data_IF_593472686723
#
_entry.id   IF_593472686723
#
_cell.length_a   1.000
_cell.length_b   1.000
_cell.length_c   1.000
_cell.angle_alpha   90.00
_cell.angle_beta   90.00
_cell.angle_gamma   90.00
#
_symmetry.space_group_name_H-M   'P 1'
#
loop_
_entity.id
_entity.type
_entity.pdbx_description
1 polymer ?
#
# COMPACT_ATOMS: atom_id res chain seq x y z
N UNK A 1 29.25 2.04 32.10
CA UNK A 1 29.16 3.17 30.81
C UNK A 1 29.10 1.93 29.74
N UNK A 2 28.29 1.36 29.81
CA UNK A 2 28.64 -0.03 29.17
C UNK A 2 27.17 0.32 27.98
N UNK A 3 27.66 -0.20 26.45
CA UNK A 3 27.26 -0.40 25.56
C UNK A 3 25.72 0.09 25.25
N UNK A 4 24.98 0.69 25.30
CA UNK A 4 23.62 0.74 25.13
C UNK A 4 22.49 1.00 23.62
N UNK A 5 23.38 0.24 22.88
CA UNK A 5 22.62 -0.01 21.61
C UNK A 5 22.76 -1.67 21.04
N UNK A 6 22.10 -2.83 22.35
CA UNK A 6 21.90 -4.39 21.95
C UNK A 6 20.94 -3.94 20.65
N UNK A 7 21.80 -4.30 19.29
CA UNK A 7 21.15 -4.53 17.91
C UNK A 7 20.33 -6.22 18.35
N UNK A 8 18.89 -6.01 18.17
CA UNK A 8 18.44 -6.65 18.36
C UNK A 8 18.79 -8.24 17.64
N UNK A 9 18.36 -9.87 17.99
CA UNK A 9 18.27 -11.14 17.24
C UNK A 9 18.07 -11.18 15.75
N UNK A 10 18.81 -11.41 15.27
CA UNK A 10 18.63 -11.35 13.84
C UNK A 10 17.23 -12.60 13.48
N UNK A 11 15.92 -12.29 13.04
CA UNK A 11 15.29 -13.28 12.60
C UNK A 11 14.67 -12.64 11.51
N UNK A 12 15.03 -13.96 10.14
CA UNK A 12 14.30 -13.54 8.68
C UNK A 12 15.20 -12.43 8.14
N UNK A 13 16.59 -12.40 8.04
CA UNK A 13 17.26 -11.54 7.35
C UNK A 13 17.09 -9.69 7.51
N UNK A 14 15.97 -9.98 8.54
CA UNK A 14 15.64 -8.08 9.00
C UNK A 14 16.79 -8.05 10.50
N UNK A 15 17.97 -7.64 10.76
CA UNK A 15 18.21 -6.97 12.16
C UNK A 15 18.21 -5.74 12.79
N UNK A 16 17.35 -5.56 13.94
CA UNK A 16 17.10 -4.63 14.16
C UNK A 16 18.46 -3.65 14.65
N UNK A 17 18.25 -2.11 13.77
CA UNK A 17 19.34 -1.16 14.62
C UNK A 17 18.96 -1.25 16.33
N UNK A 18 17.90 -0.84 16.39
CA UNK A 18 17.71 -0.78 17.77
C UNK A 18 16.31 -2.13 18.07
N UNK A 19 16.51 -2.56 19.25
CA UNK A 19 15.25 -3.18 19.55
C UNK A 19 14.24 -2.68 20.94
N UNK A 20 13.24 -3.33 21.64
CA UNK A 20 12.89 -2.75 22.55
C UNK A 20 13.10 -3.63 23.68
N UNK A 21 13.33 -3.47 24.44
CA UNK A 21 13.53 -3.82 26.23
C UNK A 21 12.51 -4.34 26.99
N UNK A 22 11.20 -4.34 26.23
CA UNK A 22 9.74 -4.87 27.08
C UNK A 22 9.96 -6.07 27.51
N UNK A 23 9.48 -6.64 28.48
CA UNK A 23 9.18 -8.17 28.63
C UNK A 23 7.82 -8.80 27.93
N UNK A 24 7.76 -9.27 27.17
CA UNK A 24 6.44 -9.83 26.17
C UNK A 24 5.60 -10.56 27.69
N UNK A 25 4.25 -9.61 28.05
CA UNK A 25 3.50 -10.59 28.24
C UNK A 25 2.39 -11.17 26.86
N UNK A 26 2.58 -12.60 27.60
CA UNK A 26 1.63 -13.68 26.41
C UNK A 26 0.04 -13.31 27.01
N UNK A 27 -0.59 -12.87 27.91
CA UNK A 27 -1.75 -12.79 27.79
C UNK A 27 -2.03 -11.42 27.29
N UNK A 28 -1.73 -10.49 27.32
CA UNK A 28 -1.96 -9.29 26.61
C UNK A 28 -1.65 -9.49 25.55
N UNK A 29 -0.57 -10.10 24.88
CA UNK A 29 -0.67 -10.15 23.54
C UNK A 29 -1.74 -11.44 22.97
N UNK A 30 -2.19 -12.29 23.77
CA UNK A 30 -3.52 -13.13 23.11
C UNK A 30 -4.71 -12.01 23.10
N UNK A 31 -4.80 -11.17 24.03
CA UNK A 31 -6.11 -10.15 23.94
C UNK A 31 -6.00 -9.10 22.78
N UNK A 32 -4.82 -8.63 22.58
CA UNK A 32 -4.62 -7.12 21.83
C UNK A 32 -4.02 -7.65 20.75
N UNK A 33 -3.15 -8.01 20.71
CA UNK A 33 -2.53 -8.35 19.30
C UNK A 33 -3.46 -9.10 18.37
N UNK A 34 -3.87 -8.48 17.10
CA UNK A 34 -4.85 -8.72 16.14
C UNK A 34 -4.14 -9.39 14.91
N UNK A 35 -2.62 -9.29 14.39
CA UNK A 35 -2.11 -10.37 13.74
C UNK A 35 -1.81 -11.42 13.88
N UNK A 36 -1.44 -11.64 15.70
CA UNK A 36 -1.72 -13.15 15.89
C UNK A 36 -2.86 -13.81 15.95
N UNK A 37 -4.50 -12.85 16.18
CA UNK A 37 -5.63 -13.29 15.82
C UNK A 37 -6.04 -13.80 14.31
N UNK A 38 -5.63 -13.07 13.64
CA UNK A 38 -5.57 -13.21 12.14
C UNK A 38 -4.80 -14.55 11.66
N UNK A 39 -3.53 -14.78 12.01
CA UNK A 39 -2.60 -15.76 11.86
C UNK A 39 -3.28 -16.64 12.32
N UNK A 40 -3.63 -17.18 13.51
CA UNK A 40 -4.29 -18.26 14.22
C UNK A 40 -5.79 -18.67 13.33
N UNK A 41 -6.57 -17.36 13.07
CA UNK A 41 -7.55 -17.72 11.87
C UNK A 41 -7.07 -18.67 10.80
N UNK A 42 -6.41 -17.99 10.27
CA UNK A 42 -5.56 -18.48 8.77
C UNK A 42 -5.16 -19.93 9.33
N UNK A 43 -4.31 -20.21 10.18
CA UNK A 43 -3.84 -21.74 10.43
C UNK A 43 -4.88 -22.87 10.54
N UNK A 44 -6.20 -22.28 10.39
CA UNK A 44 -7.66 -23.54 10.87
C UNK A 44 -7.69 -23.95 9.44
N UNK A 45 -7.39 -23.09 8.22
CA UNK A 45 -7.98 -23.31 6.99
C UNK A 45 -6.69 -24.81 6.93
N UNK A 46 -4.85 -24.78 6.83
CA UNK A 46 -4.48 -25.82 6.52
C UNK A 46 -4.70 -27.18 7.71
N UNK A 47 -4.92 -27.14 8.69
CA UNK A 47 -5.13 -27.72 9.77
C UNK A 47 -6.91 -28.90 8.98
N UNK A 48 -7.80 -28.03 8.61
CA UNK A 48 -8.87 -28.83 8.25
C UNK A 48 -8.22 -29.55 6.66
N UNK A 49 -7.75 -28.93 6.17
CA UNK A 49 -7.25 -29.56 4.75
C UNK A 49 -6.45 -30.68 4.98
N UNK A 50 -5.15 -30.21 6.02
CA UNK A 50 -4.19 -31.67 6.63
C UNK A 50 -5.46 -32.88 6.88
N UNK A 51 -6.34 -32.48 7.31
CA UNK A 51 -7.40 -33.72 8.01
C UNK A 51 -8.05 -34.28 6.95
N UNK A 52 -8.40 -33.87 5.96
CA UNK A 52 -9.13 -34.19 4.40
C UNK A 52 -7.91 -35.16 3.98
N UNK A 53 -6.76 -34.56 3.58
CA UNK A 53 -5.84 -34.87 2.80
C UNK A 53 -5.25 -36.75 3.54
N UNK A 54 -5.03 -37.00 4.71
CA UNK A 54 -4.47 -37.46 5.68
C UNK A 54 -5.50 -38.76 5.80
N UNK A 55 -7.03 -38.37 5.64
CA UNK A 55 -7.66 -39.82 5.68
C UNK A 55 -8.26 -40.18 4.28
N UNK A 56 -7.86 -39.49 3.03
CA UNK A 56 -7.74 -40.20 2.15
C UNK A 56 -6.80 -40.36 1.56
N UNK A 57 -5.23 -40.44 2.24
CA UNK A 57 -4.39 -40.96 1.88
C UNK A 57 -4.24 -42.36 2.91
N UNK A 58 -4.78 -42.57 4.21
CA UNK A 58 -5.18 -43.76 4.67
C UNK A 58 -6.23 -44.51 4.40
N UNK A 59 -7.22 -44.32 3.68
CA UNK A 59 -8.27 -44.70 2.45
C UNK A 59 -7.39 -45.93 1.53
N UNK A 60 -6.56 -44.95 0.73
CA UNK A 60 -5.63 -45.65 -0.06
C UNK A 60 -5.12 -46.73 0.32
N UNK A 61 -4.03 -46.65 1.12
CA UNK A 61 -3.09 -47.72 1.86
C UNK A 61 -4.07 -48.71 2.40
N UNK A 62 -5.32 -48.72 2.91
CA UNK A 62 -5.94 -49.68 3.35
C UNK A 62 -6.51 -50.61 1.95
N UNK A 63 -6.80 -49.41 0.79
CA UNK A 63 -7.54 -50.29 -0.45
C UNK A 63 -6.13 -50.99 -1.24
N UNK A 64 -4.95 -50.91 -0.76
CA UNK A 64 -3.71 -51.49 -0.98
C UNK A 64 -2.89 -50.35 -2.26
N UNK A 65 -3.61 -49.22 -2.33
CA UNK A 65 -2.82 -48.56 -3.47
C UNK A 65 -2.23 -47.59 -3.11
N UNK A 66 -0.91 -47.95 -2.52
CA UNK A 66 0.00 -47.66 -1.86
C UNK A 66 0.90 -46.41 -2.36
N UNK A 67 0.95 -46.41 -3.82
CA UNK A 67 1.59 -45.52 -4.61
C UNK A 67 0.57 -44.61 -4.74
N UNK A 68 -0.32 -44.47 -4.49
CA UNK A 68 -1.72 -43.20 -4.93
C UNK A 68 -1.49 -42.59 -3.40
N UNK A 69 -1.52 -43.30 -2.08
CA UNK A 69 -1.43 -43.10 -0.71
C UNK A 69 -0.41 -42.22 -0.43
N UNK A 70 1.04 -42.25 -0.79
CA UNK A 70 2.33 -41.46 -0.78
C UNK A 70 1.41 -39.86 -1.16
N UNK A 71 1.11 -39.69 -2.00
CA UNK A 71 1.03 -38.09 -2.73
C UNK A 71 0.38 -37.40 -1.81
N UNK A 72 -1.14 -38.04 -1.54
CA UNK A 72 -2.06 -37.40 -0.55
C UNK A 72 -1.06 -36.80 1.24
N UNK A 73 -0.33 -37.99 1.49
CA UNK A 73 0.10 -37.53 2.63
C UNK A 73 1.36 -36.76 2.13
N UNK A 74 1.93 -36.56 1.69
CA UNK A 74 3.19 -35.41 1.11
C UNK A 74 2.09 -34.00 1.19
N UNK A 75 1.33 -33.96 0.48
CA UNK A 75 0.10 -32.79 1.25
C UNK A 75 -0.07 -32.35 1.78
N UNK A 76 -0.52 -33.64 2.70
CA UNK A 76 -1.04 -33.40 4.04
C UNK A 76 0.69 -33.02 4.79
N UNK A 77 1.48 -33.29 4.92
CA UNK A 77 2.52 -33.00 5.79
C UNK A 77 3.01 -31.47 5.53
N UNK A 78 2.79 -31.34 3.83
CA UNK A 78 2.98 -29.75 3.58
C UNK A 78 1.89 -28.50 4.45
N UNK A 79 0.63 -29.33 4.26
CA UNK A 79 -0.62 -28.15 5.10
C UNK A 79 -0.08 -28.20 6.62
N UNK A 80 0.26 -29.31 7.05
CA UNK A 80 0.34 -29.86 8.71
C UNK A 80 1.63 -28.73 9.12
N UNK A 81 2.85 -28.48 7.88
CA UNK A 81 4.11 -27.63 7.73
C UNK A 81 3.10 -26.61 8.17
N UNK A 82 2.39 -25.67 7.51
CA UNK A 82 2.06 -24.54 6.91
C UNK A 82 1.43 -24.33 8.57
N UNK A 83 0.28 -25.48 9.03
CA UNK A 83 0.02 -24.78 10.05
C UNK A 83 0.88 -24.38 11.14
N UNK A 84 1.74 -24.82 11.40
CA UNK A 84 3.10 -24.76 12.58
C UNK A 84 3.44 -23.31 11.97
N UNK A 85 3.68 -23.22 10.57
CA UNK A 85 4.32 -22.02 10.28
C UNK A 85 3.50 -20.80 10.82
N UNK A 86 1.84 -20.86 10.68
CA UNK A 86 1.38 -19.84 10.70
C UNK A 86 0.91 -19.37 12.46
N UNK A 87 1.41 -20.83 13.25
CA UNK A 87 1.14 -20.63 14.72
C UNK A 87 2.28 -19.89 15.03
N UNK A 88 3.79 -20.40 14.46
CA UNK A 88 4.94 -19.88 14.87
C UNK A 88 5.11 -18.49 14.54
N UNK A 89 4.85 -17.97 13.42
CA UNK A 89 4.50 -16.54 12.85
C UNK A 89 3.31 -15.40 13.87
N UNK A 90 2.91 -16.18 14.44
CA UNK A 90 1.78 -15.42 15.11
C UNK A 90 2.07 -15.12 16.79
N UNK A 91 3.64 -15.93 16.88
CA UNK A 91 4.10 -15.82 18.36
C UNK A 91 5.07 -14.63 19.17
N UNK A 92 5.41 -14.48 19.60
CA UNK A 92 6.20 -13.36 20.78
C UNK A 92 7.16 -13.01 19.86
N UNK A 93 7.84 -13.95 18.75
CA UNK A 93 8.99 -13.16 18.23
C UNK A 93 9.24 -11.85 17.41
N UNK A 94 7.76 -11.45 16.98
CA UNK A 94 7.43 -10.20 16.56
C UNK A 94 8.00 -9.00 17.50
N UNK A 95 8.06 -9.36 19.12
CA UNK A 95 8.70 -8.43 19.53
C UNK A 95 9.67 -8.21 20.16
N UNK A 96 9.86 -9.68 19.96
CA UNK A 96 11.66 -10.32 20.88
C UNK A 96 12.45 -9.58 19.60
N UNK A 97 12.36 -9.79 18.30
CA UNK A 97 13.32 -9.88 16.97
C UNK A 97 13.06 -8.61 16.36
N UNK A 98 12.00 -8.11 16.19
CA UNK A 98 11.40 -6.68 15.24
C UNK A 98 11.89 -5.78 15.68
N UNK A 99 12.06 -4.66 14.77
CA UNK A 99 13.04 -3.73 14.79
C UNK A 99 11.48 -2.54 15.71
N UNK A 100 12.09 -1.51 16.59
CA UNK A 100 11.72 -0.63 17.62
C UNK A 100 11.23 0.86 16.33
N UNK A 101 10.31 1.08 16.19
CA UNK A 101 9.69 1.64 14.88
C UNK A 101 8.34 2.77 15.62
N UNK A 102 8.83 4.29 14.77
CA UNK A 102 7.28 5.11 15.62
C UNK A 102 6.57 5.10 14.65
N UNK A 103 5.34 5.06 15.02
CA UNK A 103 4.31 5.55 14.82
C UNK A 103 2.96 6.29 15.36
N UNK A 104 2.37 7.44 14.76
CA UNK A 104 1.24 8.72 15.15
C UNK A 104 0.35 8.10 15.31
N UNK A 105 -0.48 8.49 15.88
CA UNK A 105 -2.19 8.60 15.79
C UNK A 105 -2.89 9.60 14.75
N UNK A 106 -3.44 8.81 13.09
CA UNK A 106 -3.65 9.69 12.14
C UNK A 106 -5.17 10.06 12.32
N UNK A 107 -6.16 8.82 13.05
CA UNK A 107 -7.60 9.08 12.63
C UNK A 107 -7.68 8.66 14.11
N UNK A 108 -9.22 9.17 14.91
CA UNK A 108 -9.49 8.75 16.30
C UNK A 108 -10.30 7.35 16.06
N UNK A 109 -11.45 7.64 15.11
CA UNK A 109 -12.49 6.93 15.04
C UNK A 109 -12.82 6.52 13.31
N UNK A 110 -12.23 5.27 12.75
CA UNK A 110 -11.81 4.31 13.53
C UNK A 110 -10.05 4.53 13.80
N UNK A 111 -9.51 3.71 14.93
CA UNK A 111 -7.99 4.65 15.06
C UNK A 111 -7.18 3.96 14.26
N UNK A 112 -6.82 4.96 13.39
CA UNK A 112 -5.64 4.54 12.59
C UNK A 112 -3.98 4.77 12.57
N UNK A 113 -3.40 4.58 12.44
CA UNK A 113 -2.48 4.70 13.14
C UNK A 113 -1.09 4.57 11.81
N UNK A 114 -0.14 5.51 11.38
CA UNK A 114 0.97 5.52 10.20
C UNK A 114 2.35 5.17 11.04
N UNK A 115 2.98 3.62 10.76
CA UNK A 115 4.03 3.78 11.60
C UNK A 115 5.31 4.01 10.34
N UNK A 116 6.78 4.34 10.68
CA UNK A 116 7.61 5.00 9.93
C UNK A 116 8.80 3.93 9.95
N UNK A 117 8.95 3.40 8.81
CA UNK A 117 10.59 2.33 8.75
C UNK A 117 11.38 2.54 7.96
N UNK A 118 12.63 2.48 8.37
CA UNK A 118 13.67 2.57 7.29
C UNK A 118 13.29 0.90 6.46
N UNK A 119 13.71 1.62 5.14
CA UNK A 119 13.44 0.18 4.38
C UNK A 119 14.36 -0.54 3.48
N UNK A 120 15.31 0.24 4.06
CA UNK A 120 16.49 -0.52 3.13
C UNK A 120 17.32 -1.76 3.86
N UNK A 121 17.76 -2.49 2.93
CA UNK A 121 17.96 -3.78 3.27
C UNK A 121 19.60 -3.76 3.57
N UNK A 122 20.63 -2.95 3.26
CA UNK A 122 22.13 -2.95 3.36
C UNK A 122 22.17 -1.81 4.47
N UNK A 123 22.90 -2.35 6.20
CA UNK A 123 23.45 -1.40 6.98
C UNK A 123 23.76 -0.08 6.42
N UNK A 124 24.69 -0.35 5.08
CA UNK A 124 25.70 0.53 4.58
C UNK A 124 25.13 1.30 3.50
N UNK A 125 24.06 1.10 3.25
CA UNK A 125 22.87 1.76 2.30
C UNK A 125 22.56 3.27 2.47
N UNK A 126 22.01 4.12 1.65
CA UNK A 126 21.08 5.05 2.31
C UNK A 126 19.63 5.17 2.99
N UNK A 127 19.54 5.64 3.39
CA UNK A 127 18.43 5.35 4.28
C UNK A 127 17.55 5.50 3.30
N UNK A 128 16.37 4.40 3.51
CA UNK A 128 14.87 5.10 2.57
C UNK A 128 13.87 4.39 3.52
N UNK A 129 13.48 5.63 3.71
CA UNK A 129 12.61 5.68 4.23
C UNK A 129 10.75 5.65 4.14
N UNK A 130 9.97 4.76 4.49
CA UNK A 130 8.91 4.46 3.81
C UNK A 130 7.68 4.37 5.23
N UNK A 131 6.80 4.64 4.88
CA UNK A 131 5.60 4.93 6.04
C UNK A 131 4.62 3.18 5.56
N UNK A 132 3.56 3.28 6.81
CA UNK A 132 2.74 2.51 6.46
C UNK A 132 1.36 2.46 7.49
N UNK A 133 0.30 2.90 6.91
CA UNK A 133 -0.96 2.92 7.39
C UNK A 133 -1.92 1.80 7.83
N UNK A 134 -2.09 1.38 8.79
CA UNK A 134 -3.00 0.12 9.84
C UNK A 134 -3.88 0.88 10.62
N UNK A 135 -5.20 -0.13 10.32
CA UNK A 135 -5.87 0.22 12.10
C UNK A 135 -5.80 -0.48 13.07
N UNK A 136 -6.10 -0.18 13.89
CA UNK A 136 -5.87 -0.86 15.41
C UNK A 136 -7.69 -0.65 15.85
N UNK A 137 -7.61 -1.58 16.92
CA UNK A 137 -8.87 -1.97 17.90
C UNK A 137 -9.16 -1.06 19.16
N UNK A 138 -8.02 -1.07 19.49
CA UNK A 138 -7.46 -0.87 20.99
C UNK A 138 -6.24 -0.12 21.10
N UNK A 139 -5.91 1.03 22.04
CA UNK A 139 -4.41 1.61 22.22
C UNK A 139 -4.25 1.50 24.02
N UNK A 140 -3.99 0.58 24.65
CA UNK A 140 -4.09 0.40 26.23
C UNK A 140 -2.85 1.40 26.23
N UNK A 141 -2.64 1.96 27.51
CA UNK A 141 -2.02 2.93 27.86
C UNK A 141 -1.51 3.92 27.19
N UNK A 142 -2.90 4.54 26.17
CA UNK A 142 -1.83 5.63 25.08
C UNK A 142 -3.47 6.36 25.29
N UNK A 143 -3.72 7.47 24.71
CA UNK A 143 -4.79 8.49 24.63
C UNK A 143 -4.95 8.47 22.99
N UNK A 144 -6.36 8.24 23.09
CA UNK A 144 -6.64 8.19 21.26
C UNK A 144 -7.01 9.60 20.93
N UNK A 145 -5.80 10.44 20.86
CA UNK A 145 -5.30 11.66 20.01
C UNK A 145 -5.19 11.90 19.09
N UNK A 146 -5.04 12.70 18.16
CA UNK A 146 -3.97 12.71 16.74
C UNK A 146 -2.56 13.63 17.76
N UNK A 147 -1.83 12.95 16.75
CA UNK A 147 -0.13 12.91 17.31
C UNK A 147 0.25 12.08 18.29
N UNK A 148 -0.36 11.42 18.86
CA UNK A 148 -0.38 10.57 20.56
C UNK A 148 0.93 9.84 19.16
N UNK A 149 2.27 9.73 20.14
CA UNK A 149 3.55 8.83 20.34
C UNK A 149 3.29 7.20 20.36
N UNK A 150 2.97 6.74 18.98
CA UNK A 150 3.22 5.10 19.49
C UNK A 150 4.19 4.44 19.29
N UNK A 151 4.70 3.44 20.27
CA UNK A 151 6.06 3.22 20.04
C UNK A 151 5.79 1.25 19.45
N UNK A 152 6.32 1.04 18.06
CA UNK A 152 5.68 -0.16 17.53
C UNK A 152 6.94 -0.93 17.06
N UNK A 153 6.82 -2.52 17.37
CA UNK A 153 7.74 -3.20 17.11
C UNK A 153 7.56 -3.67 15.24
N UNK A 154 8.13 -3.79 14.43
CA UNK A 154 7.86 -4.11 13.37
C UNK A 154 9.41 -5.15 12.98
N UNK A 155 8.24 -6.58 11.88
CA UNK A 155 8.89 -7.45 11.34
C UNK A 155 9.07 -6.86 10.09
N UNK A 156 10.28 -7.04 9.70
CA UNK A 156 9.96 -6.99 7.84
C UNK A 156 9.78 -7.89 6.57
N UNK A 157 9.37 -8.40 5.64
CA UNK A 157 8.80 -9.09 4.90
C UNK A 157 9.28 -9.07 3.41
N UNK A 158 10.08 -10.17 2.65
CA UNK A 158 9.85 -10.00 1.57
C UNK A 158 11.00 -8.74 1.26
N UNK A 159 11.85 -8.64 0.09
CA UNK A 159 12.96 -8.13 -0.62
C UNK A 159 12.66 -7.82 -2.07
N UNK A 160 13.04 -6.51 -2.39
CA UNK A 160 12.98 -6.50 -3.89
C UNK A 160 14.09 -5.19 -4.42
N UNK A 161 14.62 -5.60 -5.04
CA UNK A 161 15.97 -4.61 -5.29
C UNK A 161 16.57 -3.59 -4.13
N UNK A 162 17.01 -4.58 -3.03
CA UNK A 162 17.91 -4.48 -2.28
C UNK A 162 16.62 -3.49 -0.86
N UNK A 163 15.35 -3.15 -1.25
CA UNK A 163 14.66 -2.95 -0.40
C UNK A 163 13.69 -3.84 0.61
N UNK A 164 12.79 -3.70 1.59
CA UNK A 164 11.91 -4.20 2.07
C UNK A 164 10.86 -4.02 1.67
N UNK A 165 10.17 -5.11 0.94
CA UNK A 165 8.73 -5.04 0.32
C UNK A 165 7.56 -4.70 1.60
N UNK A 166 7.59 -4.85 2.32
CA UNK A 166 6.67 -4.68 3.14
C UNK A 166 7.35 -5.10 4.60
N UNK A 167 6.72 -3.71 5.52
CA UNK A 167 7.02 -4.41 7.46
C UNK A 167 5.48 -4.39 8.03
N UNK A 168 5.47 -5.23 8.96
CA UNK A 168 4.28 -5.48 10.08
C UNK A 168 4.28 -4.35 11.42
N UNK A 169 4.24 -2.78 11.37
CA UNK A 169 4.19 -2.61 12.84
C UNK A 169 3.37 -3.31 13.87
N UNK A 170 3.70 -3.36 15.21
CA UNK A 170 2.55 -3.84 16.17
C UNK A 170 3.07 -2.67 17.21
N UNK A 171 2.34 -2.42 17.78
CA UNK A 171 2.07 -1.35 19.52
C UNK A 171 3.08 -1.83 20.61
N UNK A 172 3.15 -1.36 20.67
CA UNK A 172 4.08 -2.18 22.32
C UNK A 172 3.22 -2.36 23.39
N UNK A 173 2.13 -1.20 23.57
CA UNK A 173 1.33 -1.42 24.18
C UNK A 173 0.66 -2.84 24.42
N UNK A 174 0.44 -3.73 23.26
CA UNK A 174 -0.27 -4.63 22.61
C UNK A 174 0.42 -6.14 23.53
N UNK A 175 1.68 -6.22 24.52
CA UNK A 175 2.88 -6.60 25.02
C UNK A 175 2.69 -6.64 26.80
N UNK A 176 2.59 -5.37 26.91
CA UNK A 176 3.25 -4.66 28.29
C UNK A 176 1.89 -3.80 28.83
N UNK A 177 2.08 -4.17 30.03
CA UNK A 177 1.44 -3.16 30.73
C UNK A 177 2.01 -1.94 31.94
N UNK A 178 3.14 -1.98 31.58
CA UNK A 178 4.53 -1.40 31.90
C UNK A 178 4.41 0.28 30.98
N UNK A 179 3.54 1.34 31.94
CA UNK A 179 3.82 2.87 31.06
C UNK A 179 5.03 3.23 31.03
N UNK A 180 6.24 2.90 32.05
CA UNK A 180 7.56 3.36 32.09
C UNK A 180 8.13 2.71 30.69
N UNK A 181 8.20 1.48 30.63
CA UNK A 181 8.72 0.82 29.37
C UNK A 181 8.11 1.66 28.05
N UNK A 182 6.75 1.47 28.16
CA UNK A 182 6.62 2.27 26.77
C UNK A 182 6.73 3.91 26.61
N UNK A 183 7.15 4.83 27.53
CA UNK A 183 7.48 6.39 27.52
C UNK A 183 9.42 5.82 27.49
N UNK A 184 10.36 5.13 27.70
CA UNK A 184 11.05 4.89 27.67
C UNK A 184 11.60 4.12 26.07
N UNK A 185 11.16 3.49 25.25
CA UNK A 185 10.77 3.28 24.31
C UNK A 185 10.57 4.58 23.49
N UNK A 186 9.40 5.34 23.74
CA UNK A 186 9.35 6.52 22.67
C UNK A 186 10.52 6.99 23.18
N UNK A 187 11.24 7.58 23.80
CA UNK A 187 12.52 8.08 24.48
C UNK A 187 13.86 7.77 23.71
N UNK A 188 13.37 6.18 22.84
CA UNK A 188 14.93 5.99 22.62
C UNK A 188 14.76 5.82 20.83
N UNK A 189 13.10 6.16 20.41
CA UNK A 189 13.52 6.63 19.15
C UNK A 189 13.83 8.35 18.18
N UNK A 190 14.05 8.27 17.94
CA UNK A 190 14.61 9.48 17.35
C UNK A 190 14.15 10.90 17.16
N UNK A 191 14.29 11.81 17.87
CA UNK A 191 13.27 12.86 17.14
C UNK A 191 13.24 13.07 15.60
N UNK A 192 14.47 12.98 14.62
CA UNK A 192 13.95 13.27 13.52
C UNK A 192 12.85 11.97 13.10
N UNK A 193 12.65 10.61 13.17
CA UNK A 193 11.36 10.10 12.93
C UNK A 193 10.54 10.38 13.23
N UNK A 194 10.57 11.10 14.19
CA UNK A 194 8.85 11.51 14.85
C UNK A 194 8.70 12.74 14.27
N UNK A 195 9.70 13.60 13.80
CA UNK A 195 9.62 15.06 12.69
C UNK A 195 9.37 14.32 11.85
N UNK A 196 9.76 13.37 11.12
CA UNK A 196 9.23 12.80 9.66
C UNK A 196 8.04 12.08 9.84
N UNK A 197 7.37 11.87 11.00
CA UNK A 197 5.67 11.01 10.82
C UNK A 197 5.09 12.62 10.64
N UNK A 198 5.66 13.86 11.65
CA UNK A 198 4.61 14.83 11.71
C UNK A 198 4.27 15.82 10.66
N UNK A 199 5.23 15.46 9.46
CA UNK A 199 5.54 16.33 8.54
C UNK A 199 4.82 14.72 6.87
N UNK A 200 4.58 13.94 7.19
CA UNK A 200 3.52 13.10 6.49
C UNK A 200 2.13 13.63 6.59
N UNK A 201 2.07 14.42 5.86
CA UNK A 201 0.26 15.16 5.39
C UNK A 201 -0.44 14.35 4.90
N UNK A 202 -1.71 13.97 6.11
CA UNK A 202 -2.76 13.07 5.54
C UNK A 202 -3.08 12.93 4.18
N UNK A 203 -2.87 12.32 3.26
CA UNK A 203 -3.18 12.21 1.95
C UNK A 203 -3.86 10.90 2.22
N UNK A 204 -4.91 11.02 1.69
CA UNK A 204 -5.95 9.77 2.04
C UNK A 204 -5.49 8.52 0.86
N UNK A 205 -4.51 8.59 -0.05
CA UNK A 205 -4.64 8.19 -0.78
C UNK A 205 -3.46 6.76 -1.26
N UNK A 206 -3.23 6.38 0.07
CA UNK A 206 -1.98 4.78 0.57
C UNK A 206 -2.89 3.92 0.31
N UNK A 207 -3.10 3.10 -0.03
CA UNK A 207 -4.06 1.72 0.36
C UNK A 207 -3.68 1.19 1.57
N UNK A 208 -4.45 1.07 2.63
CA UNK A 208 -4.38 0.36 4.04
C UNK A 208 -3.42 -0.96 3.85
N UNK A 209 -2.90 -1.12 4.52
CA UNK A 209 -1.75 -2.49 4.21
C UNK A 209 -0.32 -2.33 3.63
N UNK A 210 -0.52 -1.08 2.76
CA UNK A 210 1.17 -1.02 2.03
C UNK A 210 2.11 0.16 2.42
N UNK A 211 2.98 -0.45 2.46
CA UNK A 211 4.42 0.52 2.34
C UNK A 211 3.93 1.46 1.32
N UNK A 212 4.84 2.87 1.63
CA UNK A 212 4.76 4.27 0.98
C UNK A 212 6.53 4.87 0.70
N UNK A 213 7.26 4.27 0.17
CA UNK A 213 8.26 5.18 0.23
C UNK A 213 8.04 6.71 -0.05
N UNK A 214 9.50 7.23 1.20
CA UNK A 214 9.32 8.62 1.25
C UNK A 214 10.84 9.08 0.84
N UNK A 215 10.71 10.20 0.16
CA UNK A 215 11.85 10.92 -0.33
C UNK A 215 11.40 12.00 0.35
N UNK A 216 12.96 12.15 1.65
CA UNK A 216 13.52 13.17 2.51
C UNK A 216 14.65 14.03 1.76
N UNK A 217 14.49 15.34 1.64
CA UNK A 217 15.32 16.25 1.51
C UNK A 217 16.16 16.37 2.56
N UNK A 218 17.56 16.05 2.51
CA UNK A 218 18.51 16.07 3.32
C UNK A 218 18.67 17.66 3.89
N UNK A 219 18.47 18.62 2.92
CA UNK A 219 19.05 19.84 3.42
C UNK A 219 17.48 20.44 4.09
N UNK A 220 16.64 20.80 3.61
CA UNK A 220 15.17 21.20 3.72
C UNK A 220 14.57 20.41 4.68
N UNK A 221 14.26 18.73 4.87
CA UNK A 221 13.83 18.08 5.67
C UNK A 221 12.86 17.91 5.28
N UNK A 222 11.97 18.53 3.68
CA UNK A 222 10.62 17.94 3.28
C UNK A 222 10.60 16.76 3.05
N UNK A 223 9.56 16.30 3.71
CA UNK A 223 9.10 14.54 3.43
C UNK A 223 8.05 14.68 2.35
N UNK A 224 8.44 13.81 1.47
CA UNK A 224 7.43 13.75 0.17
C UNK A 224 7.25 12.64 -0.37
N UNK A 225 6.43 12.09 -0.86
CA UNK A 225 5.97 10.75 -1.23
C UNK A 225 7.02 10.10 -2.70
N UNK A 226 7.99 9.35 -2.17
CA UNK A 226 8.69 9.03 -3.63
C UNK A 226 7.86 8.97 -4.96
N UNK A 227 7.95 9.58 -6.33
CA UNK A 227 7.29 9.51 -7.64
C UNK A 227 8.68 9.58 -8.29
N UNK A 228 7.93 8.36 -9.56
CA UNK A 228 8.93 7.91 -10.44
C UNK A 228 8.40 9.13 -11.07
N UNK A 229 9.05 9.22 -12.52
CA UNK A 229 8.56 9.74 -13.44
C UNK A 229 8.37 9.03 -14.92
N UNK A 230 7.62 9.45 -15.80
CA UNK A 230 7.61 8.71 -17.67
C UNK A 230 7.53 9.79 -17.95
N UNK A 231 8.31 9.55 -19.34
CA UNK A 231 8.16 10.02 -20.32
C UNK A 231 8.28 8.98 -21.60
N UNK A 232 6.86 8.70 -22.30
CA UNK A 232 6.18 8.04 -23.41
C UNK A 232 4.79 8.98 -24.17
N UNK A 233 4.99 8.74 -25.60
CA UNK A 233 3.82 9.04 -26.42
C UNK A 233 3.99 10.42 -26.82
N UNK A 234 4.92 11.08 -26.06
CA UNK A 234 5.53 12.73 -26.65
C UNK A 234 4.80 13.72 -25.17
N UNK A 235 4.29 12.67 -23.75
CA UNK A 235 4.20 13.32 -22.84
C UNK A 235 5.16 12.94 -21.82
N UNK A 236 4.77 13.69 -20.61
CA UNK A 236 5.56 13.36 -19.47
C UNK A 236 5.16 13.74 -17.83
N UNK A 237 4.90 12.80 -17.15
CA UNK A 237 4.58 13.51 -15.75
C UNK A 237 5.07 12.40 -14.76
N UNK A 238 4.79 12.44 -13.41
CA UNK A 238 5.31 11.76 -11.79
C UNK A 238 4.34 11.41 -11.50
N UNK A 239 4.62 10.01 -11.25
CA UNK A 239 3.52 9.11 -10.37
C UNK A 239 3.97 8.80 -9.12
N UNK A 240 2.88 8.14 -8.16
CA UNK A 240 3.59 8.10 -7.26
C UNK A 240 4.17 6.28 -7.33
N UNK A 241 5.16 5.84 -6.26
CA UNK A 241 5.33 4.42 -6.20
C UNK A 241 4.61 3.13 -6.10
N UNK A 242 3.13 3.65 -5.37
CA UNK A 242 1.62 2.93 -5.57
C UNK A 242 1.10 2.85 -6.47
N UNK A 243 1.21 3.14 -7.24
CA UNK A 243 0.69 3.25 -8.87
C UNK A 243 1.13 2.15 -9.48
N UNK A 244 0.51 1.22 -10.51
CA UNK A 244 1.04 0.77 -11.41
C UNK A 244 0.85 1.40 -12.77
N UNK A 245 1.97 1.82 -13.61
CA UNK A 245 1.50 1.73 -15.16
C UNK A 245 2.10 0.90 -15.82
N UNK A 246 0.86 0.84 -16.86
CA UNK A 246 0.86 -0.18 -18.31
C UNK A 246 1.02 0.82 -19.35
N UNK A 247 1.78 0.41 -20.24
CA UNK A 247 1.90 1.41 -21.60
C UNK A 247 2.23 0.34 -22.97
N UNK A 248 0.98 0.57 -23.92
CA UNK A 248 0.93 0.29 -25.21
C UNK A 248 0.69 0.86 -26.03
N UNK A 249 1.07 0.48 -27.51
CA UNK A 249 1.51 1.23 -28.44
C UNK A 249 0.45 0.46 -29.17
N UNK A 250 -0.92 0.89 -29.50
CA UNK A 250 -1.60 0.60 -31.05
C UNK A 250 -1.37 0.94 -32.15
N UNK A 251 -2.33 0.41 -33.04
CA UNK A 251 -1.93 0.56 -34.31
C UNK A 251 -1.99 2.18 -34.95
N UNK A 252 -1.08 2.51 -35.91
CA UNK A 252 -1.26 3.83 -36.50
C UNK A 252 -0.28 5.01 -35.52
N UNK A 253 0.22 4.65 -34.72
CA UNK A 253 1.27 5.20 -33.96
C UNK A 253 0.37 5.81 -32.39
N UNK A 254 -0.74 4.95 -32.41
CA UNK A 254 -1.60 5.59 -30.84
C UNK A 254 -0.74 5.20 -29.92
N UNK A 255 -1.05 6.12 -28.47
CA UNK A 255 0.46 5.56 -27.39
C UNK A 255 -0.74 5.57 -26.57
N UNK A 256 -0.97 4.45 -25.97
CA UNK A 256 -1.44 4.38 -24.28
C UNK A 256 -1.06 4.16 -23.34
N UNK A 257 -1.32 4.91 -22.29
CA UNK A 257 -0.84 4.91 -20.70
C UNK A 257 -1.84 4.54 -20.14
N UNK A 258 -2.34 3.32 -19.13
CA UNK A 258 -3.31 3.24 -17.78
C UNK A 258 -2.21 3.30 -16.84
N UNK A 259 -2.68 4.29 -15.90
CA UNK A 259 -2.27 3.88 -14.68
C UNK A 259 -3.64 3.59 -13.56
N UNK A 260 -3.18 2.80 -12.48
CA UNK A 260 -4.33 2.89 -11.70
C UNK A 260 -3.32 2.56 -10.01
N UNK A 261 -3.79 2.64 -9.18
CA UNK A 261 -3.57 2.60 -7.58
C UNK A 261 -3.64 1.17 -7.48
N UNK A 262 -2.38 0.54 -6.48
CA UNK A 262 -2.77 -0.48 -5.69
C UNK A 262 -3.25 -0.67 -5.18
N UNK A 263 -3.73 -2.02 -4.44
CA UNK A 263 -4.68 -1.98 -4.13
C UNK A 263 -6.06 -3.22 -4.19
N UNK A 264 -6.31 -3.53 -3.48
CA UNK A 264 -7.60 -4.40 -3.89
C UNK A 264 -9.24 -3.25 -3.64
N UNK A 265 -8.98 -2.23 -2.91
CA UNK A 265 -10.15 -1.06 -2.87
C UNK A 265 -9.69 -0.01 -3.52
N UNK A 266 -8.77 0.08 -4.21
CA UNK A 266 -8.81 1.58 -4.81
C UNK A 266 -9.34 1.71 -6.54
N UNK A 267 -10.00 2.75 -6.35
CA UNK A 267 -10.61 2.86 -7.26
C UNK A 267 -10.04 4.62 -8.40
N UNK A 268 -8.92 4.75 -7.99
CA UNK A 268 -8.25 5.98 -8.66
C UNK A 268 -7.93 4.98 -10.33
N UNK A 269 -7.95 5.51 -11.34
CA UNK A 269 -7.30 5.31 -12.58
C UNK A 269 -7.23 6.73 -13.37
N UNK A 270 -6.08 6.47 -13.99
CA UNK A 270 -5.68 7.54 -14.79
C UNK A 270 -5.49 7.02 -16.43
N UNK A 271 -6.07 7.39 -17.41
CA UNK A 271 -5.53 6.43 -18.39
C UNK A 271 -5.32 7.79 -19.61
N UNK A 272 -4.24 7.49 -20.55
CA UNK A 272 -4.02 8.84 -21.59
C UNK A 272 -3.81 8.19 -22.74
N UNK A 273 -4.78 8.61 -23.88
CA UNK A 273 -4.18 8.53 -25.06
C UNK A 273 -4.15 9.29 -25.79
N UNK A 274 -2.84 9.27 -26.59
CA UNK A 274 -2.30 9.95 -27.83
C UNK A 274 -3.05 9.48 -29.36
N UNK A 275 -3.35 10.25 -29.81
CA UNK A 275 -3.51 10.29 -31.05
C UNK A 275 -2.88 10.84 -32.18
N UNK A 276 -2.29 10.27 -33.11
CA UNK A 276 -1.59 11.42 -34.42
C UNK A 276 -2.46 10.88 -35.77
N UNK A 277 -3.10 12.18 -36.81
CA UNK A 277 -2.77 13.19 -36.38
C UNK A 277 -4.12 13.96 -35.74
N UNK A 278 -3.58 15.12 -35.65
CA UNK A 278 -5.01 15.72 -34.72
C UNK A 278 -6.19 16.29 -35.38
N UNK A 279 -6.79 15.88 -33.94
CA UNK A 279 -8.43 15.66 -33.80
C UNK A 279 -9.44 17.07 -33.91
N UNK A 280 -10.29 17.50 -33.99
CA UNK A 280 -11.41 18.39 -33.43
C UNK A 280 -11.27 17.87 -32.35
N UNK A 281 -11.41 18.89 -31.12
CA UNK A 281 -11.34 18.65 -29.52
C UNK A 281 -12.28 18.16 -29.28
N UNK A 282 -14.14 18.75 -30.15
CA UNK A 282 -14.84 17.97 -29.68
C UNK A 282 -15.26 16.94 -30.52
N UNK A 283 -15.18 17.04 -31.53
CA UNK A 283 -14.86 15.73 -32.26
C UNK A 283 -14.54 14.21 -31.37
N UNK A 284 -12.94 14.78 -31.03
CA UNK A 284 -12.59 13.45 -30.01
C UNK A 284 -13.33 13.18 -29.33
N UNK A 285 -13.98 14.58 -28.10
CA UNK A 285 -14.53 14.02 -26.94
C UNK A 285 -15.89 13.32 -27.33
N UNK A 286 -16.58 13.65 -28.24
CA UNK A 286 -18.16 13.13 -28.80
C UNK A 286 -17.46 11.65 -28.95
N UNK A 287 -16.62 11.18 -29.83
CA UNK A 287 -16.29 9.86 -30.02
C UNK A 287 -15.90 8.75 -28.82
N UNK A 288 -15.01 9.74 -27.69
CA UNK A 288 -14.86 9.31 -26.77
C UNK A 288 -16.51 8.87 -26.14
N UNK A 289 -17.25 10.20 -25.62
CA UNK A 289 -18.20 9.32 -24.77
C UNK A 289 -18.81 8.29 -25.49
N UNK A 290 -18.67 8.31 -26.83
CA UNK A 290 -19.75 7.29 -27.53
C UNK A 290 -19.22 5.93 -27.19
N UNK A 291 -17.83 5.85 -27.37
CA UNK A 291 -16.84 4.81 -27.20
C UNK A 291 -17.26 4.25 -25.47
N UNK A 292 -17.42 4.97 -25.21
CA UNK A 292 -17.25 4.56 -23.42
C UNK A 292 -18.81 4.05 -23.17
N UNK A 293 -20.61 4.81 -23.57
CA UNK A 293 -21.44 4.28 -23.60
C UNK A 293 -21.63 3.39 -23.86
N UNK A 294 -21.02 2.39 -24.83
CA UNK A 294 -21.31 1.00 -25.28
C UNK A 294 -20.52 0.56 -24.37
N UNK A 295 -20.01 0.55 -23.77
CA UNK A 295 -19.49 -0.71 -22.46
C UNK A 295 -20.37 -0.06 -21.71
N UNK A 296 -20.57 -1.70 -21.00
CA UNK A 296 -21.79 -1.93 -20.00
C UNK A 296 -21.45 -1.06 -18.43
N UNK A 297 -20.03 -0.48 -18.42
CA UNK A 297 -19.58 0.01 -17.05
C UNK A 297 -20.25 1.49 -16.97
N UNK A 298 -20.19 2.14 -18.19
CA UNK A 298 -20.75 3.07 -18.53
C UNK A 298 -22.16 3.82 -19.28
N UNK A 299 -22.62 2.70 -19.31
CA UNK A 299 -24.18 2.46 -19.70
C UNK A 299 -25.03 3.81 -19.24
N UNK A 300 -25.00 3.97 -17.90
CA UNK A 300 -25.99 4.73 -17.41
C UNK A 300 -24.89 6.07 -16.92
N UNK A 301 -24.49 6.64 -17.70
CA UNK A 301 -23.03 7.61 -17.25
C UNK A 301 -24.05 9.33 -17.76
N UNK A 302 -23.70 9.53 -16.89
CA UNK A 302 -24.13 10.92 -17.21
C UNK A 302 -23.46 12.37 -16.70
N UNK A 303 -22.99 13.27 -18.40
CA UNK A 303 -22.32 14.07 -18.34
C UNK A 303 -22.62 15.57 -17.97
N UNK A 304 -21.62 16.41 -17.51
CA UNK A 304 -21.84 17.79 -17.06
C UNK A 304 -21.47 18.83 -18.34
N UNK A 305 -22.31 20.31 -18.96
CA UNK A 305 -21.62 20.81 -20.09
C UNK A 305 -19.94 20.99 -19.77
N UNK A 306 -19.40 20.92 -21.34
CA UNK A 306 -18.04 21.10 -21.65
C UNK A 306 -17.86 22.53 -21.35
N UNK A 307 -16.35 22.42 -20.68
CA UNK A 307 -15.65 23.69 -20.18
C UNK A 307 -14.62 24.03 -20.96
N UNK A 308 -14.19 25.19 -20.81
CA UNK A 308 -12.90 25.71 -21.38
C UNK A 308 -11.66 25.81 -20.35
N UNK A 309 -10.74 24.72 -19.86
CA UNK A 309 -9.93 24.73 -18.84
C UNK A 309 -8.16 24.88 -19.13
N UNK A 310 -7.48 25.12 -18.13
CA UNK A 310 -6.19 24.40 -18.36
C UNK A 310 -5.70 23.36 -17.87
N UNK A 311 -4.90 22.46 -18.62
CA UNK A 311 -4.19 20.83 -17.90
C UNK A 311 -2.98 21.73 -17.78
N UNK A 312 -2.14 22.22 -16.52
CA UNK A 312 -1.36 22.79 -16.47
C UNK A 312 -0.86 24.12 -17.31
N UNK A 313 -0.10 23.91 -18.67
CA UNK A 313 0.10 24.96 -19.37
C UNK A 313 -0.45 25.23 -20.54
N UNK A 314 -1.23 24.00 -20.73
CA UNK A 314 -2.01 23.67 -22.20
C UNK A 314 -3.44 24.04 -22.22
N UNK A 315 -4.24 24.70 -22.95
CA UNK A 315 -5.59 24.72 -23.36
C UNK A 315 -6.10 23.23 -23.33
N UNK A 316 -7.07 23.36 -22.58
CA UNK A 316 -8.08 21.85 -23.05
C UNK A 316 -9.33 22.30 -23.02
N UNK A 317 -10.36 20.82 -23.31
CA UNK A 317 -11.59 21.07 -22.90
C UNK A 317 -11.93 19.89 -21.95
N UNK A 318 -12.57 20.13 -20.82
CA UNK A 318 -13.24 19.52 -19.86
C UNK A 318 -14.52 19.06 -19.92
N UNK A 319 -14.70 17.81 -19.86
CA UNK A 319 -15.89 17.19 -19.81
C UNK A 319 -15.84 16.20 -18.37
N UNK A 320 -17.03 16.91 -17.45
CA UNK A 320 -17.13 15.75 -15.99
C UNK A 320 -18.34 14.79 -16.22
N UNK A 321 -18.03 13.57 -15.79
CA UNK A 321 -18.95 12.27 -15.53
C UNK A 321 -19.15 12.28 -14.73
N UNK A 322 -20.30 11.56 -14.49
CA UNK A 322 -20.93 10.41 -13.25
C UNK A 322 -21.41 8.84 -13.56
N UNK A 323 -20.76 7.98 -13.25
CA UNK A 323 -21.67 6.78 -13.81
C UNK A 323 -21.50 5.84 -12.62
N UNK A 324 -22.23 4.71 -12.71
CA UNK A 324 -22.53 3.82 -11.50
C UNK A 324 -22.07 2.51 -11.90
N UNK A 325 -21.54 1.84 -11.68
CA UNK A 325 -21.70 -0.04 -11.78
C UNK A 325 -21.54 -0.49 -9.90
N UNK A 326 -22.11 -1.42 -9.98
CA UNK A 326 -22.37 -2.43 -8.78
C UNK A 326 -22.77 -1.84 -7.59
N UNK A 327 -23.56 -0.79 -7.62
CA UNK A 327 -24.10 0.24 -6.64
C UNK A 327 -23.36 0.80 -6.06
N UNK A 328 -22.10 1.10 -6.96
CA UNK A 328 -21.26 2.46 -6.37
C UNK A 328 -21.22 3.24 -7.59
N UNK A 329 -20.74 4.40 -6.93
CA UNK A 329 -20.85 5.89 -7.89
C UNK A 329 -19.55 6.11 -7.87
N UNK A 330 -19.10 6.41 -9.29
CA UNK A 330 -17.80 6.73 -9.59
C UNK A 330 -17.91 8.11 -9.84
N UNK A 331 -17.28 9.20 -10.33
CA UNK A 331 -16.80 10.51 -10.66
C UNK A 331 -15.61 10.42 -11.94
N UNK A 332 -15.76 11.26 -13.05
CA UNK A 332 -14.25 11.16 -13.49
C UNK A 332 -14.41 12.72 -14.35
N UNK A 333 -13.32 13.05 -14.94
CA UNK A 333 -12.97 14.20 -15.62
C UNK A 333 -12.23 13.59 -16.87
N UNK A 334 -12.65 14.05 -18.47
CA UNK A 334 -11.72 13.91 -19.54
C UNK A 334 -11.26 15.20 -20.05
N UNK A 335 -10.34 15.16 -19.92
CA UNK A 335 -9.61 16.33 -20.67
C UNK A 335 -8.81 16.19 -22.27
N UNK A 336 -9.65 16.81 -23.33
CA UNK A 336 -8.66 16.96 -24.19
C UNK A 336 -8.38 18.12 -24.44
N UNK A 337 -7.36 17.84 -25.44
CA UNK A 337 -5.91 18.83 -25.70
C UNK A 337 -5.56 18.59 -27.07
N UNK A 338 -5.12 19.38 -27.61
CA UNK A 338 -4.40 19.63 -29.26
C UNK A 338 -3.18 20.20 -28.94
N UNK A 339 -2.12 20.15 -28.88
CA UNK A 339 -0.40 20.06 -29.08
C UNK A 339 0.11 19.75 -29.56
N UNK A 340 1.21 20.67 -30.69
CA UNK A 340 2.12 20.82 -31.53
C UNK A 340 1.70 19.49 -32.47
N UNK A 341 0.33 19.31 -32.90
CA UNK A 341 -0.39 18.78 -34.49
C UNK A 341 -0.94 17.00 -33.53
N UNK A 342 -1.01 16.94 -32.78
CA UNK A 342 -1.33 15.76 -31.40
C UNK A 342 -2.76 15.75 -30.74
N UNK A 343 -3.81 15.18 -30.46
CA UNK A 343 -4.98 14.89 -29.58
C UNK A 343 -4.24 14.09 -28.70
N UNK A 344 -4.79 14.59 -27.64
CA UNK A 344 -4.58 14.02 -26.01
C UNK A 344 -5.83 13.72 -25.41
N UNK A 345 -6.05 12.80 -24.97
CA UNK A 345 -6.86 12.67 -24.06
C UNK A 345 -6.53 11.87 -22.85
N UNK A 346 -6.82 12.77 -21.54
CA UNK A 346 -6.58 12.31 -20.05
C UNK A 346 -7.91 11.86 -19.72
N UNK A 347 -8.04 10.98 -19.08
CA UNK A 347 -9.57 10.52 -18.36
C UNK A 347 -8.83 10.20 -17.20
N UNK A 348 -9.15 10.59 -16.10
CA UNK A 348 -9.22 10.16 -14.20
C UNK A 348 -10.61 9.93 -13.87
N UNK A 349 -10.87 9.31 -13.37
CA UNK A 349 -11.54 8.44 -12.38
C UNK A 349 -11.77 7.90 -10.97
N UNK A 350 -12.30 8.46 -10.10
CA UNK A 350 -12.26 7.66 -8.63
C UNK A 350 -14.07 7.28 -7.88
N UNK A 351 -13.85 6.89 -6.87
CA UNK A 351 -15.03 7.21 -6.13
C UNK A 351 -15.91 8.38 -5.36
N UNK A 352 -14.57 9.06 -5.23
CA UNK A 352 -14.56 10.35 -4.56
C UNK A 352 -14.29 11.24 -5.66
N UNK A 353 -15.15 12.64 -5.48
CA UNK A 353 -15.24 14.04 -6.34
C UNK A 353 -14.68 14.81 -5.83
N UNK A 354 -12.77 14.35 -5.73
CA UNK A 354 -11.77 14.71 -5.28
C UNK A 354 -10.40 15.01 -5.78
N UNK A 355 -10.67 15.81 -7.38
CA UNK A 355 -9.43 15.43 -8.39
C UNK A 355 -8.38 16.48 -8.19
N UNK A 356 -9.08 17.21 -7.63
CA UNK A 356 -8.00 18.52 -7.09
C UNK A 356 -6.60 17.72 -6.52
N UNK A 357 -7.24 17.02 -5.36
CA UNK A 357 -6.11 16.45 -4.26
C UNK A 357 -5.67 15.77 -4.87
N UNK A 358 -6.49 14.27 -5.02
CA UNK A 358 -6.15 13.22 -5.28
C UNK A 358 -5.31 12.89 -6.59
N UNK A 359 -5.33 13.86 -7.65
CA UNK A 359 -4.18 13.71 -8.41
C UNK A 359 -3.51 15.04 -8.92
N UNK A 360 -3.03 15.55 -7.87
CA UNK A 360 -2.70 16.77 -8.09
C UNK A 360 -0.59 16.18 -8.36
N UNK A 361 -0.59 15.69 -8.19
CA UNK A 361 0.18 14.76 -8.43
C UNK A 361 0.56 14.43 -10.13
N UNK A 362 -0.44 14.33 -10.88
CA UNK A 362 -0.28 14.29 -11.99
C UNK A 362 -0.79 15.50 -12.80
N UNK A 363 -1.44 16.26 -12.69
CA UNK A 363 -1.98 17.49 -12.76
C UNK A 363 -0.65 18.70 -12.96
N UNK A 364 -0.18 18.39 -11.80
CA UNK A 364 1.22 19.34 -11.51
C UNK A 364 2.29 18.93 -12.16
N UNK A 365 2.75 18.10 -12.92
CA UNK A 365 3.50 17.31 -13.21
C UNK A 365 3.84 16.98 -15.07
N UNK A 366 2.12 16.85 -15.27
CA UNK A 366 2.09 17.20 -17.07
C UNK A 366 2.54 17.60 -17.58
N UNK A 367 3.17 17.28 -18.55
CA UNK A 367 4.23 17.97 -19.43
C UNK A 367 4.08 17.43 -21.01
N UNK A 368 3.79 17.76 -22.39
CA UNK A 368 4.00 17.25 -23.18
C UNK A 368 5.01 17.80 -23.93
N UNK A 369 5.99 16.86 -24.32
CA UNK A 369 7.63 16.94 -24.97
C UNK A 369 7.53 17.26 -26.69
#
# INVERSE_FOLDING_TARGET
>A
MENQNETGNSFNFSRASRTSDVEVNKELMKKYDEQRAKLIRLSWRPLGFFLIMLSLSLKLYVDAHWVWGTLPMLVALFALFRFYAYRNAGGASAYTSGLLVPAIVVRTNPIELIALADVCCDDAGDEQFAYKRFAVKNLPLHKVVEGERIPCMALFGGSTNGQWANFEPRPLCWVTDDANAIKHNIDRIEEREWDILRKITDDTTAATDDIVLLDVDKHTSEVRRKTNKIAYGGLSFCYPDSWKIEKEEGDNGIHYIYCEKKGDDSSEIISVNVVSPQVDVLAKLEETLNSMKQQNVYHNMSTEPVRNVSLRDNDAILCSFVCSFSNTKYFGRIYILNVSGKTFTVLMQDEEDDFENKFKFFTDSFTII
#
